data_IF_892081913097
#
_entry.id   IF_892081913097
#
_cell.length_a   1.000
_cell.length_b   1.000
_cell.length_c   1.000
_cell.angle_alpha   90.00
_cell.angle_beta   90.00
_cell.angle_gamma   90.00
#
_symmetry.space_group_name_H-M   'P 1'
#
loop_
_entity.id
_entity.type
_entity.pdbx_description
1 polymer ?
#
# COMPACT_ATOMS: atom_id res chain seq x y z
N UNK A 1 0.28 8.65 -3.98
CA UNK A 1 0.23 7.92 -5.40
C UNK A 1 -1.50 7.93 -5.78
N UNK A 2 -1.51 8.63 -6.85
CA UNK A 2 -3.15 7.80 -7.51
C UNK A 2 -3.25 7.20 -8.39
N UNK A 3 -4.54 6.86 -8.39
CA UNK A 3 -5.03 5.55 -9.25
C UNK A 3 -5.14 6.45 -10.78
N UNK A 4 -4.87 5.54 -11.61
CA UNK A 4 -5.10 5.45 -12.73
C UNK A 4 -5.92 7.17 -13.35
N UNK A 5 -7.81 6.78 -12.74
CA UNK A 5 -8.74 7.42 -13.22
C UNK A 5 -8.62 8.43 -12.33
N UNK A 6 -8.11 9.15 -11.24
CA UNK A 6 -7.98 9.88 -10.14
C UNK A 6 -8.93 10.07 -9.21
N UNK A 7 -9.34 8.42 -9.33
CA UNK A 7 -10.68 8.53 -7.86
C UNK A 7 -10.23 7.90 -6.66
N UNK A 8 -8.88 7.47 -6.36
CA UNK A 8 -8.61 6.93 -5.44
C UNK A 8 -7.11 7.60 -5.09
N UNK A 9 -6.73 7.49 -3.72
CA UNK A 9 -5.31 7.77 -3.80
C UNK A 9 -5.11 6.82 -2.52
N UNK A 10 -3.20 6.79 -2.63
CA UNK A 10 -2.35 5.22 -1.64
C UNK A 10 -1.57 6.38 -1.07
N UNK A 11 -1.43 6.21 0.49
CA UNK A 11 0.10 7.34 0.54
C UNK A 11 1.03 6.28 1.99
N UNK A 12 1.71 6.02 1.65
CA UNK A 12 2.86 5.27 2.46
C UNK A 12 2.87 6.12 3.80
N UNK A 13 2.31 5.44 4.90
CA UNK A 13 2.80 6.55 6.20
C UNK A 13 3.88 6.20 7.29
N UNK A 14 4.70 6.57 7.72
CA UNK A 14 5.74 6.14 8.94
C UNK A 14 5.37 6.23 10.22
N UNK A 15 5.09 5.91 11.15
CA UNK A 15 4.64 6.12 12.42
C UNK A 15 5.43 5.14 13.73
N UNK A 16 6.40 5.51 14.14
CA UNK A 16 6.84 4.68 15.37
C UNK A 16 7.94 4.06 14.42
N UNK A 17 8.31 4.23 13.65
CA UNK A 17 9.58 3.25 13.12
C UNK A 17 8.92 2.42 12.37
N UNK A 18 7.64 1.76 12.34
CA UNK A 18 7.07 1.48 11.12
C UNK A 18 5.73 1.99 9.89
N UNK A 19 5.78 0.87 8.97
CA UNK A 19 4.80 1.60 8.19
C UNK A 19 3.78 1.19 7.64
N UNK A 20 3.23 1.85 7.43
CA UNK A 20 1.47 1.44 6.77
C UNK A 20 1.31 2.02 5.38
N UNK A 21 0.24 1.63 4.57
CA UNK A 21 -0.08 1.61 3.65
C UNK A 21 -1.44 2.24 3.92
N UNK A 22 -2.30 3.78 3.27
CA UNK A 22 -3.52 4.06 3.62
C UNK A 22 -4.18 3.83 1.98
N UNK A 23 -5.58 4.12 1.75
CA UNK A 23 -5.99 4.08 0.50
C UNK A 23 -7.01 4.69 0.84
N UNK A 24 -7.23 6.02 0.22
CA UNK A 24 -8.94 7.20 0.97
C UNK A 24 -8.84 7.25 2.09
N UNK A 25 -7.86 7.00 3.18
CA UNK A 25 -8.03 7.36 4.33
C UNK A 25 -7.79 6.12 5.64
N UNK A 26 -8.25 4.70 4.58
CA UNK A 26 -8.46 3.43 5.57
C UNK A 26 -7.08 2.54 5.19
N UNK A 27 -6.75 2.26 6.50
CA UNK A 27 -5.36 1.39 6.68
C UNK A 27 -5.56 -0.20 5.77
N UNK A 28 -4.35 -0.29 5.01
CA UNK A 28 -4.92 -0.99 3.70
C UNK A 28 -4.04 -2.36 4.62
N UNK A 29 -3.09 -1.83 5.56
CA UNK A 29 -2.28 -3.06 5.82
C UNK A 29 -0.88 -1.86 6.48
N UNK A 30 -0.97 -2.39 8.28
CA UNK A 30 -0.32 -1.54 9.04
C UNK A 30 0.96 -2.86 9.71
N UNK A 31 1.97 -2.00 10.60
CA UNK A 31 2.93 -2.70 11.24
C UNK A 31 3.91 -3.13 10.17
N UNK A 32 4.31 -2.68 9.25
CA UNK A 32 5.19 -2.74 8.54
C UNK A 32 6.69 -2.74 8.80
N UNK A 33 7.83 -3.45 8.23
CA UNK A 33 9.00 -2.63 8.60
C UNK A 33 9.47 -2.20 6.92
N UNK A 34 8.79 -2.17 5.98
CA UNK A 34 9.08 -1.61 4.63
C UNK A 34 7.78 -1.82 4.06
N UNK A 35 7.80 -0.93 2.88
CA UNK A 35 6.88 -1.27 1.95
C UNK A 35 7.08 -0.48 0.88
N UNK A 36 7.23 -1.20 -0.34
CA UNK A 36 7.66 -0.63 -1.51
C UNK A 36 6.40 -0.74 -2.77
N UNK A 37 6.62 0.29 -3.82
CA UNK A 37 5.78 0.17 -5.03
C UNK A 37 4.31 0.16 -5.24
N UNK A 38 4.00 0.90 -4.70
CA UNK A 38 2.67 0.65 -4.70
C UNK A 38 2.02 0.96 -5.93
N UNK A 39 1.20 0.57 -6.64
CA UNK A 39 0.20 0.58 -7.83
C UNK A 39 -0.56 -0.33 -8.18
N UNK A 40 -1.67 1.15 -8.71
CA UNK A 40 -2.85 0.59 -8.96
C UNK A 40 -2.62 -0.38 -10.53
N UNK A 41 -3.76 -1.37 -10.46
CA UNK A 41 -4.17 -1.53 -11.49
C UNK A 41 -4.40 -0.92 -12.58
N UNK A 42 -4.75 -0.82 -14.16
CA UNK A 42 -4.92 -0.11 -14.94
C UNK A 42 -6.55 0.44 -14.71
N UNK A 43 -7.65 -0.53 -14.18
CA UNK A 43 -8.96 -0.06 -13.85
C UNK A 43 -8.86 0.61 -12.40
N UNK A 44 -8.06 0.54 -11.72
CA UNK A 44 -7.85 1.09 -10.49
C UNK A 44 -8.75 0.44 -9.68
N UNK A 45 -8.94 -0.70 -9.65
CA UNK A 45 -9.98 -1.73 -8.59
C UNK A 45 -8.78 -2.66 -7.63
N UNK A 46 -7.14 -2.94 -8.11
CA UNK A 46 -6.73 -3.72 -7.56
C UNK A 46 -5.22 -2.82 -7.18
N UNK A 47 -5.11 -2.96 -6.05
CA UNK A 47 -3.34 -2.46 -5.74
C UNK A 47 -2.79 -3.24 -5.46
N UNK A 48 -1.40 -3.25 -5.70
CA UNK A 48 -0.16 -4.16 -5.60
C UNK A 48 1.49 -3.74 -5.18
N UNK A 49 1.65 -4.22 -4.14
CA UNK A 49 2.51 -3.58 -3.28
C UNK A 49 3.83 -4.52 -2.58
N UNK A 50 4.75 -4.66 -2.56
CA UNK A 50 5.67 -5.19 -1.77
C UNK A 50 6.05 -4.82 -0.27
N UNK A 51 5.71 -5.78 0.76
CA UNK A 51 6.06 -5.29 2.60
C UNK A 51 7.35 -6.05 2.62
N UNK A 52 7.78 -5.66 3.83
CA UNK A 52 8.82 -6.13 5.12
C UNK A 52 8.43 -6.26 6.10
N UNK A 53 7.83 -7.53 6.93
CA UNK A 53 7.62 -7.59 8.19
C UNK A 53 8.01 -8.94 8.78
N UNK A 54 9.09 -8.51 9.95
CA UNK A 54 10.40 -9.50 10.95
C UNK A 54 10.62 -10.04 9.46
N UNK A 55 11.63 -9.43 9.14
CA UNK A 55 12.55 -10.38 8.18
C UNK A 55 11.55 -11.21 6.98
N UNK A 56 10.50 -10.91 6.72
CA UNK A 56 9.77 -11.82 5.84
C UNK A 56 9.49 -10.78 4.84
N UNK A 57 9.51 -10.55 3.42
CA UNK A 57 9.22 -10.09 2.17
C UNK A 57 8.40 -10.35 1.36
N UNK A 58 7.20 -9.84 1.04
CA UNK A 58 6.04 -10.87 0.62
C UNK A 58 5.53 -9.55 0.30
N UNK A 59 4.91 -10.11 -1.45
CA UNK A 59 4.18 -9.76 -2.13
C UNK A 59 2.50 -9.65 -1.98
N UNK A 60 1.99 -8.31 -1.88
CA UNK A 60 0.69 -8.43 -2.05
C UNK A 60 -0.46 -7.77 -2.92
N UNK A 61 -1.63 -8.05 -3.13
CA UNK A 61 -2.30 -7.61 -4.32
C UNK A 61 -3.53 -7.56 -3.44
N UNK A 62 -4.63 -6.32 -3.48
CA UNK A 62 -5.30 -5.87 -2.65
C UNK A 62 -6.42 -5.66 -3.56
N UNK A 63 -7.94 -5.96 -3.65
CA UNK A 63 -9.01 -5.52 -4.07
C UNK A 63 -9.71 -4.16 -3.45
N UNK A 64 -9.95 -3.56 -3.85
CA UNK A 64 -10.17 -2.36 -3.33
C UNK A 64 -11.92 -1.78 -4.00
#
# INVERSE_FOLDING_TARGET
MFSPAGDRAAAKVRRDGKFALYVDGNAVIENLDGVWNPTFSPDGTVLLFCSLQDGVFSRHTVRL
#
